data_IF_005083022806
#
_entry.id   IF_005083022806
#
_cell.length_a   1.000
_cell.length_b   1.000
_cell.length_c   1.000
_cell.angle_alpha   90.00
_cell.angle_beta   90.00
_cell.angle_gamma   90.00
#
_symmetry.space_group_name_H-M   'P 1'
#
loop_
_entity.id
_entity.type
_entity.pdbx_description
1 polymer ?
#
# COMPACT_ATOMS: atom_id res chain seq x y z
N UNK A 1 -46.31 14.11 12.05
CA UNK A 1 -45.41 14.46 11.35
C UNK A 1 -45.32 14.23 10.32
N UNK A 2 -45.25 12.98 9.39
CA UNK A 2 -45.78 12.46 8.05
C UNK A 2 -47.01 12.95 7.75
N UNK A 3 -47.71 12.87 8.85
CA UNK A 3 -49.59 13.80 8.28
C UNK A 3 -49.12 14.80 8.14
N UNK A 4 -48.52 15.78 8.82
CA UNK A 4 -47.90 17.01 8.76
C UNK A 4 -47.47 17.08 7.03
N UNK A 5 -46.21 16.88 7.17
CA UNK A 5 -45.66 16.86 5.71
C UNK A 5 -46.53 16.78 4.12
N UNK A 6 -47.69 15.67 4.54
CA UNK A 6 -48.49 15.46 3.72
C UNK A 6 -49.56 16.60 3.40
N UNK A 7 -49.09 17.74 4.48
CA UNK A 7 -51.14 18.31 3.86
C UNK A 7 -50.21 20.17 4.52
N UNK A 8 -49.00 19.82 4.55
CA UNK A 8 -48.26 21.43 4.61
C UNK A 8 -48.62 22.19 3.31
N UNK A 9 -48.80 23.48 3.73
CA UNK A 9 -49.31 24.10 2.59
C UNK A 9 -48.01 24.78 1.92
N UNK A 10 -48.33 24.88 0.35
CA UNK A 10 -47.25 25.49 -0.38
C UNK A 10 -45.74 26.30 0.22
N UNK A 11 -46.36 27.21 0.93
CA UNK A 11 -45.87 28.41 1.32
C UNK A 11 -45.09 28.51 2.46
N UNK A 12 -44.88 27.28 3.35
CA UNK A 12 -44.21 26.55 4.67
C UNK A 12 -43.03 25.55 4.00
N UNK A 13 -41.88 26.00 4.69
CA UNK A 13 -40.85 25.23 4.39
C UNK A 13 -40.16 24.71 5.72
N UNK A 14 -40.50 23.11 6.03
CA UNK A 14 -40.16 22.45 7.04
C UNK A 14 -38.21 22.22 6.59
N UNK A 15 -37.55 22.37 8.06
CA UNK A 15 -36.51 22.44 8.40
C UNK A 15 -36.61 21.42 9.14
N UNK A 16 -35.92 19.97 8.83
CA UNK A 16 -35.83 19.15 10.26
C UNK A 16 -33.81 18.76 10.70
N UNK A 17 -33.83 19.20 11.65
CA UNK A 17 -32.31 18.42 12.35
C UNK A 17 -32.45 17.24 12.82
N UNK A 18 -31.51 16.53 12.29
CA UNK A 18 -31.37 15.23 13.41
C UNK A 18 -29.98 14.33 12.97
N UNK A 19 -29.67 13.78 14.19
CA UNK A 19 -28.27 13.28 14.30
C UNK A 19 -28.93 11.88 13.26
N UNK A 20 -30.15 11.54 13.21
CA UNK A 20 -30.35 9.75 12.57
C UNK A 20 -31.46 10.20 11.55
N UNK A 21 -31.56 9.09 10.49
CA UNK A 21 -32.05 9.23 8.99
C UNK A 21 -33.78 9.10 10.02
N UNK A 22 -34.62 10.39 10.16
CA UNK A 22 -35.59 10.62 10.46
C UNK A 22 -36.69 9.57 9.68
N UNK A 23 -37.86 8.99 10.24
CA UNK A 23 -39.18 8.52 10.14
C UNK A 23 -40.12 8.49 9.46
N UNK A 24 -39.88 9.77 8.44
CA UNK A 24 -40.30 10.37 7.92
C UNK A 24 -41.11 10.43 6.82
N UNK A 25 -40.47 9.15 5.77
CA UNK A 25 -41.03 8.64 4.58
C UNK A 25 -40.18 9.26 3.28
N UNK A 26 -38.89 9.48 3.54
CA UNK A 26 -38.10 10.10 3.13
C UNK A 26 -38.12 9.76 1.55
N UNK A 27 -37.93 8.53 1.20
CA UNK A 27 -38.22 7.48 0.39
C UNK A 27 -39.33 8.36 -0.55
N UNK A 28 -40.46 8.44 -0.22
CA UNK A 28 -41.58 9.22 -0.82
C UNK A 28 -41.32 10.85 -1.29
N UNK A 29 -40.68 11.27 -0.36
CA UNK A 29 -40.73 12.47 0.01
C UNK A 29 -39.22 13.16 -1.74
N UNK A 30 -38.34 12.29 -1.49
CA UNK A 30 -36.95 12.37 -2.76
C UNK A 30 -37.68 11.95 -4.51
N UNK A 31 -38.86 11.13 -4.06
CA UNK A 31 -39.15 10.44 -5.66
C UNK A 31 -40.34 11.76 -5.90
N UNK A 32 -40.95 12.46 -4.91
CA UNK A 32 -41.63 13.85 -5.57
C UNK A 32 -40.79 15.45 -5.53
N UNK A 33 -39.37 15.03 -5.56
CA UNK A 33 -38.53 16.38 -5.29
C UNK A 33 -39.02 17.11 -4.45
N UNK A 34 -39.46 16.63 -3.06
CA UNK A 34 -39.95 17.82 -2.28
C UNK A 34 -38.99 17.95 -0.96
N UNK A 35 -37.59 17.03 -1.19
CA UNK A 35 -36.94 16.67 -0.40
C UNK A 35 -35.55 17.40 -0.60
N UNK A 36 -34.71 18.82 0.02
CA UNK A 36 -33.57 18.63 0.10
C UNK A 36 -32.77 18.02 1.48
N UNK A 37 -31.96 17.30 1.13
CA UNK A 37 -31.10 16.58 1.96
C UNK A 37 -29.59 17.55 1.66
N UNK A 38 -29.31 17.63 3.28
CA UNK A 38 -28.00 17.77 3.49
C UNK A 38 -27.24 17.20 4.66
N UNK A 39 -26.25 16.50 3.80
CA UNK A 39 -25.45 15.38 4.93
C UNK A 39 -24.67 16.32 5.30
N UNK A 40 -23.55 15.10 6.07
CA UNK A 40 -22.42 15.71 6.62
C UNK A 40 -21.55 16.04 5.77
N UNK A 41 -21.02 15.92 4.42
CA UNK A 41 -20.22 16.44 3.34
C UNK A 41 -20.04 17.54 2.94
N UNK A 42 -21.86 18.28 2.99
CA UNK A 42 -22.30 19.40 2.71
C UNK A 42 -21.99 20.37 4.17
N UNK A 43 -21.87 19.85 5.14
CA UNK A 43 -22.22 20.77 6.39
C UNK A 43 -20.24 20.29 7.40
N UNK A 44 -19.58 19.97 6.04
CA UNK A 44 -18.07 19.70 6.55
C UNK A 44 -17.89 20.97 6.36
N UNK A 45 -16.76 21.59 7.02
CA UNK A 45 -16.19 23.09 6.71
C UNK A 45 -14.91 23.27 5.89
N UNK A 46 -14.92 23.82 4.83
CA UNK A 46 -13.55 24.06 3.54
C UNK A 46 -12.48 24.47 4.25
N UNK A 47 -11.39 24.68 3.78
CA UNK A 47 -10.47 24.80 4.45
C UNK A 47 -10.06 26.20 4.85
N UNK A 48 -11.08 26.89 3.84
CA UNK A 48 -11.30 28.67 4.20
C UNK A 48 -11.92 28.60 5.65
N UNK A 49 -13.26 27.61 5.47
CA UNK A 49 -13.96 28.29 7.00
C UNK A 49 -13.30 27.68 7.83
N UNK A 50 -12.58 26.80 7.73
CA UNK A 50 -12.25 26.50 9.46
C UNK A 50 -11.39 27.15 9.44
N UNK A 51 -10.05 28.30 8.85
CA UNK A 51 -8.88 29.17 8.81
C UNK A 51 -9.74 30.46 9.37
N UNK A 52 -11.06 30.77 8.96
CA UNK A 52 -11.49 32.14 8.99
C UNK A 52 -12.47 31.44 10.67
N UNK A 53 -12.60 30.11 10.85
CA UNK A 53 -13.38 29.34 12.78
C UNK A 53 -11.62 29.92 13.82
N UNK A 54 -11.21 29.51 13.15
CA UNK A 54 -9.24 29.45 14.03
C UNK A 54 -9.18 30.88 14.36
N UNK A 55 -9.46 31.74 13.09
CA UNK A 55 -8.69 33.28 13.57
C UNK A 55 -9.77 33.82 14.25
N UNK A 56 -11.15 33.38 14.34
CA UNK A 56 -12.48 34.29 15.11
C UNK A 56 -11.93 33.61 16.58
N UNK A 57 -11.77 32.51 16.77
CA UNK A 57 -11.41 31.71 17.93
C UNK A 57 -10.56 31.44 19.21
N UNK A 58 -9.09 31.43 18.29
CA UNK A 58 -7.93 31.66 18.37
C UNK A 58 -7.37 33.09 19.19
N UNK A 59 -6.54 33.16 20.10
CA UNK A 59 -5.99 34.27 20.57
C UNK A 59 -4.79 34.70 19.46
N UNK A 60 -4.10 34.00 18.73
CA UNK A 60 -3.19 34.23 18.06
C UNK A 60 -3.65 33.72 16.47
N UNK A 61 -3.02 34.04 15.32
CA UNK A 61 -3.55 33.53 13.82
C UNK A 61 -2.85 31.97 13.64
N UNK A 62 -3.92 31.46 13.27
CA UNK A 62 -3.14 30.31 12.87
C UNK A 62 -2.46 29.98 11.22
N UNK A 63 -1.39 29.30 11.17
CA UNK A 63 -0.62 29.21 9.35
C UNK A 63 -2.17 28.77 8.98
N UNK A 64 -2.23 29.19 7.37
CA UNK A 64 -3.39 28.39 6.59
C UNK A 64 -2.58 27.00 6.47
N UNK A 65 -1.51 26.79 6.27
CA UNK A 65 -0.88 25.32 6.02
C UNK A 65 -1.61 24.80 7.34
N UNK A 66 -1.08 24.87 8.63
CA UNK A 66 -1.56 23.93 9.78
C UNK A 66 -3.01 23.93 9.75
N UNK A 67 -3.81 24.84 9.48
CA UNK A 67 -5.43 25.28 9.30
C UNK A 67 -5.84 24.17 8.61
N UNK A 68 -5.40 24.36 7.37
CA UNK A 68 -5.75 23.06 6.22
C UNK A 68 -5.50 21.64 6.21
N UNK A 69 -4.05 21.47 7.35
CA UNK A 69 -3.89 20.25 8.00
C UNK A 69 -5.09 19.88 8.55
N UNK A 70 -4.96 20.59 9.89
CA UNK A 70 -6.18 20.09 11.01
C UNK A 70 -7.21 20.00 10.48
N UNK A 71 -7.86 20.64 9.40
CA UNK A 71 -9.00 20.39 8.44
C UNK A 71 -9.66 19.17 8.01
N UNK A 72 -8.30 18.43 7.39
CA UNK A 72 -8.11 17.37 6.67
C UNK A 72 -7.87 16.12 7.53
N UNK A 73 -7.55 16.54 8.75
CA UNK A 73 -7.24 15.61 9.77
C UNK A 73 -8.94 15.10 11.13
N UNK A 74 -9.68 16.58 10.56
CA UNK A 74 -10.80 15.92 11.29
C UNK A 74 -12.35 15.96 9.87
N UNK A 75 -11.48 15.15 8.86
CA UNK A 75 -12.15 16.20 7.51
C UNK A 75 -13.31 16.74 7.62
N UNK A 76 -13.00 18.31 7.77
CA UNK A 76 -14.25 19.36 8.44
C UNK A 76 -15.03 19.33 9.32
N UNK A 77 -15.00 18.68 10.39
CA UNK A 77 -15.98 18.18 11.03
C UNK A 77 -16.23 19.49 12.29
N UNK A 78 -17.30 20.46 12.08
CA UNK A 78 -17.17 21.44 13.05
C UNK A 78 -17.26 21.48 14.62
N UNK A 79 -17.73 19.83 14.88
CA UNK A 79 -17.80 19.60 16.54
C UNK A 79 -16.00 19.44 17.38
N UNK A 80 -15.45 18.38 16.34
CA UNK A 80 -14.16 18.48 16.33
C UNK A 80 -13.05 19.89 16.25
N UNK A 81 -13.21 20.65 14.96
CA UNK A 81 -12.70 21.98 14.75
C UNK A 81 -12.68 22.71 16.50
N UNK A 82 -14.34 22.36 17.07
CA UNK A 82 -14.81 23.63 18.13
C UNK A 82 -13.83 22.76 19.18
N UNK A 83 -13.51 21.63 19.91
CA UNK A 83 -13.18 21.35 20.71
C UNK A 83 -11.17 21.18 20.59
N UNK A 84 -10.81 21.18 19.75
CA UNK A 84 -9.59 21.61 19.38
C UNK A 84 -9.21 23.44 19.34
N UNK A 85 -10.00 24.18 19.32
CA UNK A 85 -9.90 25.34 19.69
C UNK A 85 -9.99 25.72 20.85
N UNK A 86 -11.06 25.28 22.07
CA UNK A 86 -11.23 25.30 22.77
C UNK A 86 -9.98 24.53 23.74
N UNK A 87 -9.53 23.35 23.38
CA UNK A 87 -7.71 22.76 23.81
C UNK A 87 -6.90 23.72 23.70
N UNK A 88 -6.89 24.57 22.58
CA UNK A 88 -5.18 25.37 22.46
C UNK A 88 -5.74 26.68 22.98
N UNK A 89 -7.09 27.15 23.54
CA UNK A 89 -6.66 28.30 24.70
C UNK A 89 -6.95 27.78 25.65
N UNK A 90 -6.71 26.70 26.45
CA UNK A 90 -6.57 26.23 27.49
C UNK A 90 -4.96 26.34 28.21
N UNK A 91 -4.19 26.35 26.97
CA UNK A 91 -3.01 26.07 26.55
C UNK A 91 -2.45 26.91 26.47
N UNK A 92 -2.36 28.10 26.44
CA UNK A 92 -2.32 29.30 26.11
C UNK A 92 -0.67 29.92 27.37
N UNK A 93 -0.52 29.29 28.27
CA UNK A 93 0.72 29.85 29.67
C UNK A 93 1.90 28.93 28.92
N UNK A 94 2.45 28.73 27.95
CA UNK A 94 3.24 28.09 27.20
C UNK A 94 3.93 28.36 25.99
N UNK A 95 3.95 29.81 25.30
CA UNK A 95 4.03 30.54 23.99
C UNK A 95 5.38 30.07 22.98
N UNK A 96 5.74 29.01 23.80
CA UNK A 96 6.65 29.01 22.29
C UNK A 96 7.30 27.22 21.87
N UNK A 97 6.00 26.69 21.71
CA UNK A 97 6.03 25.07 21.16
C UNK A 97 4.77 25.09 20.57
N UNK A 98 4.26 25.74 19.69
CA UNK A 98 2.28 25.73 19.38
C UNK A 98 2.07 24.35 18.22
N UNK A 99 2.60 24.52 16.85
CA UNK A 99 2.69 24.13 16.00
C UNK A 99 2.91 22.14 16.35
N UNK A 100 3.40 21.84 17.03
CA UNK A 100 3.22 20.09 17.10
C UNK A 100 2.99 20.42 18.14
N UNK A 101 2.57 20.79 19.40
CA UNK A 101 1.50 20.42 20.29
C UNK A 101 0.05 20.16 19.45
N UNK A 102 -0.86 20.95 18.68
CA UNK A 102 -2.04 20.67 18.54
C UNK A 102 -2.18 19.64 18.00
N UNK A 103 -1.55 18.86 17.59
CA UNK A 103 -1.55 17.35 17.23
C UNK A 103 -1.98 16.76 17.99
N UNK A 104 -1.15 16.54 19.32
CA UNK A 104 -1.08 15.59 20.00
C UNK A 104 -2.27 16.33 21.07
N UNK A 105 -2.72 17.52 21.49
CA UNK A 105 -3.20 17.60 22.57
C UNK A 105 -4.92 17.29 22.74
N UNK A 106 -5.20 17.46 21.51
CA UNK A 106 -6.37 17.23 21.28
C UNK A 106 -7.51 15.55 21.58
N UNK A 107 -6.37 14.96 21.45
CA UNK A 107 -7.13 13.33 21.39
C UNK A 107 -8.07 13.36 22.74
N UNK A 108 -7.71 14.01 23.55
CA UNK A 108 -8.25 13.44 25.27
C UNK A 108 -9.67 14.38 25.08
N UNK A 109 -9.92 15.52 24.58
CA UNK A 109 -10.98 15.84 24.97
C UNK A 109 -12.21 15.54 23.64
N UNK A 110 -11.64 15.08 22.32
CA UNK A 110 -12.41 14.75 21.62
C UNK A 110 -12.77 13.54 21.79
N UNK A 111 -11.44 12.23 22.70
CA UNK A 111 -11.97 11.10 23.09
C UNK A 111 -13.36 10.94 24.18
N UNK A 112 -13.31 12.10 25.39
CA UNK A 112 -14.04 12.25 26.27
C UNK A 112 -15.28 12.15 25.69
N UNK A 113 -15.18 13.56 24.79
CA UNK A 113 -17.12 13.67 24.10
C UNK A 113 -17.45 12.64 23.47
N UNK A 114 -16.26 11.57 22.73
CA UNK A 114 -16.73 10.68 21.71
C UNK A 114 -17.05 9.77 22.58
N UNK A 115 -16.59 9.75 23.80
CA UNK A 115 -17.18 8.25 25.12
C UNK A 115 -18.24 8.59 25.50
N UNK A 116 -18.41 9.57 26.00
CA UNK A 116 -19.76 10.48 27.12
C UNK A 116 -21.14 10.23 26.04
N UNK A 117 -20.79 10.63 25.01
CA UNK A 117 -22.28 10.88 24.13
C UNK A 117 -22.19 9.95 23.06
N UNK A 118 -21.02 9.13 23.07
CA UNK A 118 -21.61 8.35 21.70
C UNK A 118 -21.36 6.90 22.25
N UNK A 119 -20.05 6.47 22.97
CA UNK A 119 -20.09 5.09 23.80
C UNK A 119 -20.85 4.59 24.62
N UNK A 120 -21.31 5.84 25.73
CA UNK A 120 -22.38 5.82 27.05
C UNK A 120 -23.83 5.37 26.37
N UNK A 121 -24.03 6.17 25.26
CA UNK A 121 -25.27 6.01 25.04
C UNK A 121 -25.98 5.38 24.24
N UNK A 122 -24.52 3.96 23.63
CA UNK A 122 -25.19 3.26 22.97
C UNK A 122 -25.72 1.97 24.01
N UNK A 123 -26.58 0.80 23.35
CA UNK A 123 -26.53 -0.68 24.29
C UNK A 123 -25.04 -1.46 24.28
N UNK A 124 -24.37 -2.00 25.18
CA UNK A 124 -23.77 -2.89 24.84
C UNK A 124 -23.52 -4.04 23.86
N UNK A 125 -24.04 -4.74 23.50
CA UNK A 125 -23.86 -5.39 21.94
C UNK A 125 -23.24 -4.65 20.92
N UNK A 126 -24.52 -2.73 20.72
CA UNK A 126 -23.47 -2.28 19.61
C UNK A 126 -22.36 -1.42 20.15
N UNK A 127 -22.30 -1.37 21.47
CA UNK A 127 -20.93 -1.07 21.96
C UNK A 127 -19.65 -1.99 21.29
N UNK A 128 -20.04 -3.23 21.89
CA UNK A 128 -18.95 -4.48 21.73
C UNK A 128 -19.04 -4.74 20.13
N UNK A 129 -19.84 -4.33 19.19
CA UNK A 129 -19.70 -4.69 17.70
C UNK A 129 -18.91 -2.92 17.44
N UNK A 130 -18.93 -2.22 17.41
CA UNK A 130 -18.07 -0.47 17.62
C UNK A 130 -16.61 -1.41 17.37
N UNK A 131 -16.37 -1.73 18.56
CA UNK A 131 -15.11 -1.70 19.11
C UNK A 131 -14.26 -2.93 18.73
N UNK A 132 -15.29 -3.88 17.85
CA UNK A 132 -14.28 -5.42 17.30
C UNK A 132 -14.71 -4.68 15.86
N UNK A 133 -15.17 -4.12 15.35
CA UNK A 133 -15.71 -3.81 13.69
C UNK A 133 -14.41 -2.38 13.32
N UNK A 134 -13.74 -2.12 14.49
CA UNK A 134 -12.96 -0.79 14.68
C UNK A 134 -11.34 -1.19 14.13
N UNK A 135 -11.06 -2.51 14.45
CA UNK A 135 -9.60 -2.69 13.60
C UNK A 135 -9.92 -2.83 11.96
N UNK A 136 -11.35 -3.00 11.50
CA UNK A 136 -10.88 -2.66 9.86
C UNK A 136 -10.98 -1.61 9.49
N UNK A 137 -10.78 -1.37 8.51
CA UNK A 137 -9.92 -0.13 7.56
C UNK A 137 -11.81 -0.16 6.76
N UNK A 138 -11.87 -0.71 6.11
CA UNK A 138 -13.05 -1.19 5.40
C UNK A 138 -13.92 -2.61 5.64
N UNK A 139 -15.30 -1.99 5.77
CA UNK A 139 -15.78 -3.20 6.10
C UNK A 139 -17.59 -3.31 5.00
N UNK A 140 -17.62 -4.87 4.75
CA UNK A 140 -18.27 -5.24 4.48
C UNK A 140 -19.27 -6.39 4.84
N UNK A 141 -20.51 -7.38 4.34
CA UNK A 141 -21.56 -8.23 5.35
C UNK A 141 -20.55 -9.78 5.75
N UNK A 142 -19.25 -9.94 5.24
CA UNK A 142 -18.29 -11.13 5.53
C UNK A 142 -17.86 -10.83 6.39
N UNK A 143 -16.45 -10.00 6.30
CA UNK A 143 -15.95 -9.13 6.96
C UNK A 143 -16.76 -9.27 8.84
N UNK A 144 -17.63 -8.14 8.53
CA UNK A 144 -18.24 -8.46 10.07
C UNK A 144 -18.87 -9.22 10.71
N UNK A 145 -19.74 -10.49 9.53
CA UNK A 145 -20.28 -11.76 10.13
C UNK A 145 -18.85 -12.19 11.00
N UNK A 146 -17.70 -12.32 10.04
CA UNK A 146 -16.51 -12.99 11.07
C UNK A 146 -15.92 -12.72 12.04
N UNK A 147 -16.00 -11.23 11.98
CA UNK A 147 -14.98 -10.57 13.15
C UNK A 147 -15.75 -10.48 14.32
N UNK A 148 -17.22 -10.00 14.39
CA UNK A 148 -18.37 -9.49 15.52
C UNK A 148 -18.82 -10.80 15.54
N UNK A 149 -19.24 -11.71 15.19
CA UNK A 149 -20.18 -13.02 15.61
C UNK A 149 -21.69 -12.40 14.86
N UNK A 150 -22.27 -11.72 13.87
CA UNK A 150 -23.05 -11.15 13.69
C UNK A 150 -24.01 -11.87 12.90
N UNK A 151 -24.85 -12.26 12.33
CA UNK A 151 -25.47 -13.12 11.94
C UNK A 151 -25.82 -12.69 10.32
N UNK A 152 -25.80 -11.29 10.41
CA UNK A 152 -25.85 -10.70 9.58
C UNK A 152 -25.77 -9.57 9.36
N UNK A 153 -24.04 -9.27 8.99
CA UNK A 153 -23.40 -8.13 8.76
C UNK A 153 -24.11 -6.64 8.01
N UNK A 154 -24.65 -7.04 7.35
CA UNK A 154 -24.81 -6.02 6.33
C UNK A 154 -25.93 -5.11 7.26
N UNK A 155 -26.80 -6.17 7.61
CA UNK A 155 -28.19 -5.18 8.31
C UNK A 155 -27.56 -4.48 9.21
N UNK A 156 -26.62 -5.08 9.84
CA UNK A 156 -26.26 -4.62 11.17
C UNK A 156 -25.36 -2.79 10.51
N UNK A 157 -25.01 -3.35 9.70
CA UNK A 157 -23.94 -1.71 9.42
C UNK A 157 -24.82 -0.91 8.77
N UNK A 158 -25.62 -1.10 8.50
CA UNK A 158 -27.21 -0.54 7.90
C UNK A 158 -27.97 0.30 8.68
N UNK A 159 -27.82 -0.68 10.28
CA UNK A 159 -28.31 -0.19 11.65
C UNK A 159 -27.31 0.91 11.78
N UNK A 160 -26.28 0.94 12.20
CA UNK A 160 -25.27 1.97 12.44
C UNK A 160 -25.65 2.81 12.02
N UNK A 161 -25.86 2.77 10.15
CA UNK A 161 -25.51 3.84 9.09
C UNK A 161 -27.04 4.84 9.92
N UNK A 162 -27.78 4.00 10.42
CA UNK A 162 -29.28 4.61 10.54
C UNK A 162 -29.16 5.57 11.86
N UNK A 163 -28.37 4.50 12.76
CA UNK A 163 -27.86 5.37 13.86
C UNK A 163 -27.14 6.47 14.15
N UNK A 164 -26.61 6.94 13.49
CA UNK A 164 -25.84 7.95 12.76
C UNK A 164 -24.67 7.79 13.60
N UNK A 165 -23.84 6.33 14.05
CA UNK A 165 -22.50 6.37 14.46
C UNK A 165 -21.40 6.49 13.45
N UNK A 166 -21.02 7.32 12.99
CA UNK A 166 -19.98 7.68 11.95
C UNK A 166 -19.65 6.57 11.05
N UNK A 167 -20.25 5.84 10.82
CA UNK A 167 -20.53 4.62 9.62
C UNK A 167 -20.86 5.50 8.07
N UNK A 168 -20.09 5.37 7.01
CA UNK A 168 -19.92 5.85 5.99
C UNK A 168 -20.23 4.94 5.03
N UNK A 169 -20.73 4.66 3.72
CA UNK A 169 -20.58 3.68 2.45
C UNK A 169 -19.53 4.38 1.57
N UNK A 170 -18.59 3.61 1.32
CA UNK A 170 -17.47 3.99 0.29
C UNK A 170 -18.05 3.51 -0.72
N UNK A 171 -19.14 2.97 -1.79
CA UNK A 171 -19.45 2.62 -3.21
C UNK A 171 -20.98 2.83 -2.97
N UNK A 172 -21.33 3.16 -4.12
CA UNK A 172 -22.50 3.22 -4.81
C UNK A 172 -24.10 2.34 -4.41
N UNK A 173 -22.85 1.17 -4.30
CA UNK A 173 -23.71 -0.10 -4.11
C UNK A 173 -24.16 -0.42 -2.68
N UNK A 174 -23.57 0.06 -1.94
CA UNK A 174 -24.16 0.12 -0.59
C UNK A 174 -23.48 -1.43 0.28
N UNK A 175 -22.45 -1.79 -0.47
CA UNK A 175 -21.92 -2.71 0.21
C UNK A 175 -20.45 -2.83 1.24
N UNK A 176 -19.90 -1.59 0.73
CA UNK A 176 -18.75 -1.35 1.67
C UNK A 176 -19.20 0.00 2.56
N UNK A 177 -18.48 -0.02 3.66
CA UNK A 177 -18.43 0.91 4.64
C UNK A 177 -16.93 1.25 5.21
N UNK A 178 -17.03 2.37 5.64
CA UNK A 178 -15.73 2.71 6.77
C UNK A 178 -16.14 3.66 8.02
N UNK A 179 -15.54 3.46 8.82
CA UNK A 179 -16.19 5.04 10.16
C UNK A 179 -14.85 5.58 9.61
N UNK A 180 -15.81 7.44 9.68
CA UNK A 180 -15.14 8.51 10.05
C UNK A 180 -13.27 8.43 10.74
N UNK A 181 -12.37 8.84 10.05
CA UNK A 181 -11.25 8.30 10.04
C UNK A 181 -11.37 8.75 12.13
N UNK A 182 -11.94 9.71 12.34
CA UNK A 182 -11.30 10.09 13.50
C UNK A 182 -11.69 9.18 14.61
N UNK A 183 -13.37 8.94 14.19
CA UNK A 183 -14.11 7.84 15.52
C UNK A 183 -13.26 6.68 15.19
N UNK A 184 -13.06 5.85 13.63
CA UNK A 184 -12.32 4.62 13.87
C UNK A 184 -10.99 4.29 14.42
N UNK A 185 -10.18 5.65 14.48
CA UNK A 185 -8.82 6.16 15.46
C UNK A 185 -9.10 5.72 17.05
N UNK A 186 -10.20 6.80 17.31
CA UNK A 186 -10.75 6.57 18.86
C UNK A 186 -11.65 5.49 18.92
N UNK A 187 -12.00 4.78 18.46
CA UNK A 187 -12.42 2.93 18.66
C UNK A 187 -11.47 1.97 18.41
N UNK A 188 -10.53 2.40 17.67
CA UNK A 188 -9.12 1.46 17.65
C UNK A 188 -8.51 1.39 18.93
N UNK A 189 -8.25 2.70 19.63
CA UNK A 189 -7.57 3.04 20.51
C UNK A 189 -8.40 2.43 21.65
N UNK A 190 -9.48 2.60 21.93
CA UNK A 190 -10.75 1.63 22.85
C UNK A 190 -10.47 0.39 22.70
N UNK A 191 -10.81 -0.48 21.16
CA UNK A 191 -10.63 -1.93 21.27
C UNK A 191 -9.43 -2.10 21.49
N UNK A 192 -8.07 -1.70 21.76
CA UNK A 192 -6.56 -2.04 22.57
C UNK A 192 -6.47 -2.16 24.19
N UNK A 193 -7.67 -1.22 24.88
CA UNK A 193 -7.74 -1.29 26.50
C UNK A 193 -8.64 -1.85 26.79
N UNK A 194 -9.89 -2.39 26.22
CA UNK A 194 -10.71 -2.91 26.93
C UNK A 194 -11.01 -4.39 26.12
N UNK A 195 -10.35 -4.83 25.13
CA UNK A 195 -10.51 -6.20 23.98
C UNK A 195 -9.18 -6.83 24.26
N UNK A 196 -8.35 -5.93 24.77
CA UNK A 196 -6.78 -6.76 24.36
C UNK A 196 -6.46 -8.08 24.13
N UNK A 197 -7.39 -9.13 25.25
CA UNK A 197 -7.58 -10.00 25.06
C UNK A 197 -7.56 -11.07 24.23
N UNK A 198 -8.87 -10.57 23.45
CA UNK A 198 -9.30 -10.87 22.44
C UNK A 198 -9.10 -10.44 21.17
N UNK A 199 -8.48 -9.28 20.94
CA UNK A 199 -7.43 -8.66 20.01
C UNK A 199 -6.86 -10.00 18.96
N UNK A 200 -6.08 -11.00 19.14
CA UNK A 200 -5.55 -11.50 18.45
C UNK A 200 -6.39 -12.10 17.91
N UNK A 201 -7.42 -12.78 18.49
CA UNK A 201 -8.44 -13.73 18.01
C UNK A 201 -9.58 -13.19 16.80
N UNK A 202 -9.74 -11.85 16.85
CA UNK A 202 -10.41 -10.81 16.33
C UNK A 202 -9.65 -10.07 15.23
N UNK A 203 -8.34 -10.45 15.23
CA UNK A 203 -7.32 -10.23 13.95
C UNK A 203 -7.23 -11.38 13.30
N UNK A 204 -7.12 -12.37 13.54
CA UNK A 204 -7.34 -13.75 12.89
C UNK A 204 -8.09 -14.40 12.33
N UNK A 205 -9.23 -13.83 12.82
CA UNK A 205 -10.50 -13.46 11.82
C UNK A 205 -10.90 -12.88 10.90
N UNK A 206 -10.47 -12.01 11.22
CA UNK A 206 -10.41 -10.75 10.15
C UNK A 206 -8.92 -10.99 9.18
N UNK A 207 -7.81 -11.78 8.92
CA UNK A 207 -7.10 -12.44 8.14
C UNK A 207 -8.00 -13.15 6.95
N UNK A 208 -8.47 -14.50 8.26
CA UNK A 208 -9.30 -15.71 7.33
C UNK A 208 -10.28 -14.86 6.53
N UNK A 209 -10.76 -13.75 6.95
CA UNK A 209 -12.01 -13.18 5.96
C UNK A 209 -11.42 -12.60 4.93
N UNK A 210 -10.61 -11.74 5.24
CA UNK A 210 -9.86 -11.46 3.42
C UNK A 210 -8.95 -12.25 3.03
N UNK A 211 -8.67 -13.29 3.30
CA UNK A 211 -8.14 -14.52 2.46
C UNK A 211 -9.67 -15.07 1.56
N UNK A 212 -10.45 -15.69 2.20
CA UNK A 212 -11.63 -16.25 1.59
C UNK A 212 -12.04 -15.13 0.30
N UNK A 213 -11.54 -13.61 0.62
CA UNK A 213 -12.40 -12.88 -0.34
C UNK A 213 -11.09 -12.47 -1.47
N UNK A 214 -9.84 -12.70 -1.44
CA UNK A 214 -8.72 -12.92 -2.24
C UNK A 214 -8.08 -11.39 -1.87
N UNK A 215 -7.72 -10.81 -0.76
CA UNK A 215 -7.05 -9.44 -0.55
C UNK A 215 -5.77 -10.25 0.87
N UNK A 216 -5.02 -10.75 -0.08
CA UNK A 216 -3.75 -11.11 1.09
C UNK A 216 -2.44 -9.97 1.49
N UNK A 217 -2.70 -8.55 1.40
CA UNK A 217 -2.38 -7.83 1.59
C UNK A 217 -2.95 -7.44 3.06
N UNK A 218 -4.41 -7.07 2.91
CA UNK A 218 -4.90 -7.01 3.92
C UNK A 218 -4.51 -8.05 4.75
N UNK A 219 -5.09 -9.15 4.48
CA UNK A 219 -5.09 -10.43 5.27
C UNK A 219 -3.51 -10.55 6.31
N UNK A 220 -2.54 -10.09 5.51
CA UNK A 220 -1.36 -10.09 6.03
C UNK A 220 -1.21 -8.69 7.29
N UNK A 221 -1.75 -7.71 6.77
CA UNK A 221 -1.71 -6.68 8.16
C UNK A 221 -2.26 -7.12 9.26
N UNK A 222 -3.50 -8.26 9.24
CA UNK A 222 -3.94 -8.84 10.30
C UNK A 222 -3.41 -9.82 10.95
N UNK A 223 -3.06 -10.45 10.12
CA UNK A 223 -2.05 -12.00 10.87
C UNK A 223 -0.83 -11.62 11.35
N UNK A 224 0.01 -9.86 11.00
CA UNK A 224 1.08 -9.29 11.73
C UNK A 224 0.46 -9.14 13.42
N UNK A 225 -0.70 -8.14 13.04
CA UNK A 225 -1.19 -7.17 14.45
C UNK A 225 -1.79 -8.82 15.32
N UNK A 226 -2.29 -9.72 14.83
CA UNK A 226 -2.24 -10.87 15.45
C UNK A 226 -1.35 -11.93 16.50
N UNK A 227 -0.16 -11.56 15.76
CA UNK A 227 1.45 -12.38 16.24
C UNK A 227 1.15 -13.78 15.62
N UNK A 228 0.23 -14.01 14.66
CA UNK A 228 0.12 -15.65 14.17
C UNK A 228 1.08 -15.61 12.92
N UNK A 229 2.14 -16.15 13.48
CA UNK A 229 3.36 -16.55 12.96
C UNK A 229 2.86 -18.00 11.97
N UNK A 230 2.19 -18.96 12.31
CA UNK A 230 1.34 -19.78 11.29
C UNK A 230 0.81 -19.09 10.29
N UNK A 231 -0.19 -18.37 10.62
CA UNK A 231 -0.98 -17.94 9.51
C UNK A 231 -0.11 -17.49 8.08
N UNK A 232 0.57 -16.38 9.28
CA UNK A 232 1.63 -15.26 8.03
C UNK A 232 2.76 -16.14 7.48
N UNK A 233 3.60 -17.25 7.35
CA UNK A 233 3.62 -18.02 7.00
C UNK A 233 2.74 -18.80 5.78
N UNK A 234 1.56 -19.09 5.91
CA UNK A 234 0.63 -19.90 5.43
C UNK A 234 0.34 -18.63 3.69
N UNK A 235 -0.17 -17.62 4.45
CA UNK A 235 -0.17 -16.46 3.48
C UNK A 235 0.92 -16.43 2.89
N UNK A 236 2.23 -16.09 2.99
CA UNK A 236 3.14 -15.99 2.67
C UNK A 236 3.94 -16.93 1.47
N UNK A 237 3.49 -18.70 1.75
CA UNK A 237 4.20 -19.37 1.31
C UNK A 237 2.99 -19.10 -0.41
N UNK A 238 1.64 -18.95 -0.07
CA UNK A 238 0.66 -18.71 -1.12
C UNK A 238 0.78 -17.75 -2.61
N UNK A 239 0.81 -16.45 -1.68
CA UNK A 239 0.94 -15.26 -2.34
C UNK A 239 2.04 -14.07 -2.48
N UNK A 240 3.11 -14.47 -1.46
CA UNK A 240 4.25 -13.62 -1.68
C UNK A 240 4.94 -12.99 -2.91
N UNK A 241 4.92 -14.03 -4.13
CA UNK A 241 4.94 -13.79 -5.36
C UNK A 241 4.47 -13.01 -6.30
N UNK A 242 3.03 -13.01 -5.47
CA UNK A 242 2.33 -12.10 -6.45
C UNK A 242 2.26 -10.79 -5.71
N UNK A 243 2.67 -10.31 -4.00
CA UNK A 243 2.83 -9.57 -3.51
C UNK A 243 4.11 -8.62 -3.95
N UNK A 244 4.89 -9.37 -4.42
CA UNK A 244 6.68 -9.54 -4.86
C UNK A 244 6.08 -8.71 -6.40
N UNK A 245 5.78 -8.95 -7.50
CA UNK A 245 5.18 -8.47 -8.46
C UNK A 245 4.46 -7.23 -8.41
N UNK A 246 3.33 -7.09 -7.35
CA UNK A 246 2.70 -5.48 -7.75
C UNK A 246 3.72 -4.68 -6.24
N UNK A 247 4.82 -4.86 -6.33
CA UNK A 247 5.44 -3.91 -5.72
C UNK A 247 5.16 -3.48 -4.31
N UNK A 248 4.53 -4.82 -3.38
CA UNK A 248 4.24 -4.98 -1.77
C UNK A 248 5.57 -4.89 -1.40
N UNK A 249 6.72 -4.61 -1.70
CA UNK A 249 7.91 -5.44 -1.46
C UNK A 249 8.29 -4.36 0.36
N UNK A 250 7.70 -3.44 1.21
CA UNK A 250 7.98 -3.36 2.78
C UNK A 250 6.88 -4.06 3.35
N UNK A 251 5.74 -4.09 2.48
CA UNK A 251 4.64 -5.65 3.75
C UNK A 251 5.64 -6.68 3.69
N UNK A 252 6.16 -7.07 2.58
CA UNK A 252 6.78 -8.56 2.04
C UNK A 252 8.08 -8.34 3.48
N UNK A 253 8.73 -7.54 3.34
CA UNK A 253 10.16 -7.31 4.17
C UNK A 253 9.45 -7.23 5.40
N UNK A 254 8.56 -6.47 6.38
CA UNK A 254 7.83 -6.57 7.36
C UNK A 254 7.46 -8.12 7.74
N UNK A 255 7.00 -8.93 7.03
CA UNK A 255 6.33 -9.91 7.22
C UNK A 255 7.25 -11.04 7.33
N UNK A 256 8.14 -11.08 6.44
CA UNK A 256 9.65 -12.03 6.79
C UNK A 256 10.35 -11.94 8.14
N UNK A 257 10.52 -9.98 8.32
CA UNK A 257 11.46 -9.91 9.29
C UNK A 257 9.99 -10.65 10.21
N UNK A 258 9.07 -10.73 10.82
CA UNK A 258 8.37 -11.19 11.97
C UNK A 258 7.97 -12.87 11.91
N UNK A 259 9.00 -13.50 10.67
CA UNK A 259 8.90 -14.98 11.11
C UNK A 259 10.51 -15.31 11.75
N UNK A 260 9.59 -16.25 12.93
CA UNK A 260 10.79 -16.79 13.74
C UNK A 260 11.94 -17.48 12.48
N UNK A 261 13.49 -17.29 12.71
CA UNK A 261 14.26 -17.88 11.96
C UNK A 261 14.19 -19.40 11.49
N UNK A 262 13.78 -20.30 12.62
CA UNK A 262 13.55 -21.52 12.02
C UNK A 262 11.85 -21.78 11.29
N UNK A 263 11.35 -20.81 11.50
CA UNK A 263 10.30 -20.79 10.37
C UNK A 263 10.19 -20.94 9.19
N UNK A 264 11.47 -20.46 8.95
CA UNK A 264 11.98 -19.61 7.47
C UNK A 264 12.92 -20.75 7.37
N UNK A 265 13.64 -21.87 7.81
CA UNK A 265 15.04 -22.70 7.08
C UNK A 265 13.61 -24.21 7.34
N UNK A 266 12.49 -24.08 8.01
CA UNK A 266 11.83 -24.68 7.77
C UNK A 266 10.62 -25.14 6.11
N UNK A 267 10.88 -23.75 5.74
CA UNK A 267 10.45 -23.37 4.68
C UNK A 267 11.15 -22.69 3.43
N UNK A 268 12.21 -23.29 3.07
CA UNK A 268 13.26 -22.62 1.81
C UNK A 268 13.06 -21.11 0.97
N UNK A 269 11.66 -21.83 0.40
CA UNK A 269 11.26 -20.86 -0.17
C UNK A 269 11.04 -19.35 0.26
N UNK A 270 10.89 -19.41 1.45
CA UNK A 270 10.43 -18.36 1.86
C UNK A 270 11.88 -17.49 2.02
N UNK A 271 13.35 -18.14 2.57
CA UNK A 271 14.33 -17.99 2.71
C UNK A 271 15.02 -17.17 1.13
N UNK A 272 14.44 -18.16 0.44
CA UNK A 272 14.98 -17.67 -1.36
C UNK A 272 14.18 -16.41 -1.51
N UNK A 273 12.80 -16.16 -1.30
CA UNK A 273 12.17 -15.16 -1.43
C UNK A 273 12.55 -13.93 -0.94
N UNK A 274 12.93 -14.05 0.37
CA UNK A 274 13.92 -12.90 1.41
C UNK A 274 15.41 -12.49 0.57
N UNK A 275 15.90 -13.52 0.00
CA UNK A 275 16.76 -13.25 -0.92
C UNK A 275 16.62 -12.52 -1.97
N UNK A 276 15.33 -12.75 -2.81
CA UNK A 276 15.12 -11.86 -3.95
C UNK A 276 14.50 -10.40 -3.32
N UNK A 277 14.51 -10.53 -2.22
CA UNK A 277 13.62 -9.13 -2.40
C UNK A 277 14.76 -8.18 -1.74
N UNK A 278 16.07 -8.71 -0.54
CA UNK A 278 16.95 -7.92 -0.62
C UNK A 278 17.72 -7.63 -2.07
N UNK A 279 17.86 -8.69 -2.86
CA UNK A 279 18.38 -7.88 -4.11
C UNK A 279 17.95 -7.22 -4.92
N UNK A 280 16.47 -7.33 -4.94
CA UNK A 280 15.49 -6.07 -5.44
C UNK A 280 16.14 -4.61 -4.97
N UNK A 281 16.30 -5.06 -3.78
CA UNK A 281 16.90 -3.61 -3.08
C UNK A 281 18.15 -3.03 -3.04
N UNK A 282 19.11 -3.75 -3.91
CA UNK A 282 20.25 -4.15 -4.36
C UNK A 282 21.03 -3.56 -2.53
N UNK A 283 20.58 -4.91 -2.02
CA UNK A 283 21.17 -5.03 -0.72
C UNK A 283 22.47 -6.35 -0.69
N UNK A 284 23.17 -6.32 -1.49
CA UNK A 284 24.18 -7.34 -2.26
C UNK A 284 24.64 -8.40 -1.04
N UNK A 285 25.12 -7.71 -0.47
CA UNK A 285 26.02 -8.25 0.64
C UNK A 285 25.35 -8.84 2.02
N UNK A 286 24.16 -8.35 1.90
CA UNK A 286 22.73 -8.99 2.92
C UNK A 286 22.11 -10.23 2.37
N UNK A 287 22.19 -10.53 0.99
CA UNK A 287 22.39 -11.52 0.42
C UNK A 287 23.11 -12.64 0.52
N UNK A 288 24.37 -12.45 0.22
CA UNK A 288 25.53 -13.09 0.36
C UNK A 288 25.66 -14.11 1.84
N UNK A 289 25.25 -12.86 2.89
CA UNK A 289 25.41 -13.49 4.29
C UNK A 289 24.09 -14.19 4.44
N UNK A 290 22.90 -14.05 3.94
CA UNK A 290 21.75 -14.73 3.90
C UNK A 290 22.26 -16.39 3.10
N UNK A 291 22.43 -16.24 2.30
CA UNK A 291 22.70 -17.54 1.21
C UNK A 291 24.09 -18.65 2.41
N UNK A 292 24.90 -17.78 2.19
CA UNK A 292 25.86 -18.58 3.08
C UNK A 292 25.52 -19.23 4.71
N UNK A 293 24.62 -18.42 5.01
CA UNK A 293 23.97 -19.42 6.58
C UNK A 293 22.63 -20.16 5.78
N UNK A 294 22.07 -19.89 4.97
CA UNK A 294 20.90 -21.26 4.80
C UNK A 294 21.66 -22.56 3.98
N UNK A 295 22.96 -21.92 3.51
CA UNK A 295 23.46 -23.53 3.07
C UNK A 295 23.66 -24.07 4.26
N UNK A 296 24.63 -23.77 5.40
CA UNK A 296 25.02 -23.94 6.25
C UNK A 296 24.34 -25.24 7.29
N UNK A 297 22.77 -24.63 6.82
CA UNK A 297 21.66 -24.89 8.15
C UNK A 297 20.36 -25.57 7.47
N UNK A 298 20.39 -25.97 6.21
CA UNK A 298 19.48 -26.17 5.31
C UNK A 298 20.55 -27.33 4.69
N UNK A 299 20.42 -28.47 5.49
CA UNK A 299 20.37 -29.73 4.61
C UNK A 299 19.79 -29.92 3.35
N UNK A 300 18.97 -30.10 2.37
CA UNK A 300 18.63 -30.01 1.80
C UNK A 300 18.62 -29.17 0.13
N UNK A 301 19.11 -27.69 0.65
CA UNK A 301 19.44 -26.95 -0.15
C UNK A 301 20.45 -27.43 -1.65
N UNK A 302 21.23 -28.78 -1.65
CA UNK A 302 22.79 -29.13 -2.35
C UNK A 302 22.09 -29.70 -3.65
N UNK A 303 20.61 -29.70 -2.93
CA UNK A 303 19.99 -30.86 -4.87
C UNK A 303 18.99 -30.54 -4.83
N UNK A 304 18.56 -30.95 -5.85
CA UNK A 304 16.75 -30.62 -6.59
C UNK A 304 17.01 -29.27 -7.37
N UNK A 305 15.52 -29.08 -7.13
CA UNK A 305 14.84 -27.81 -7.75
C UNK A 305 15.17 -26.36 -6.74
N UNK A 306 15.24 -27.01 -5.65
CA UNK A 306 15.56 -25.54 -4.90
C UNK A 306 17.05 -24.93 -4.77
N UNK A 307 17.99 -26.27 -4.97
CA UNK A 307 19.55 -25.80 -5.74
C UNK A 307 19.39 -25.17 -6.57
N UNK A 308 18.55 -24.88 -7.55
CA UNK A 308 18.55 -24.85 -8.85
C UNK A 308 18.19 -23.04 -9.05
N UNK A 309 17.35 -22.90 -8.22
CA UNK A 309 16.58 -21.64 -7.69
C UNK A 309 17.88 -20.96 -6.61
N UNK A 310 18.48 -21.34 -5.97
CA UNK A 310 19.69 -20.45 -5.57
C UNK A 310 20.61 -20.41 -6.25
N UNK A 311 20.98 -21.55 -7.49
CA UNK A 311 22.12 -20.72 -8.12
C UNK A 311 21.64 -20.10 -9.60
N UNK A 312 20.15 -19.99 -9.62
CA UNK A 312 20.09 -18.61 -10.38
C UNK A 312 19.97 -17.34 -9.79
N UNK A 313 19.71 -17.04 -8.65
CA UNK A 313 19.76 -15.89 -7.51
C UNK A 313 21.23 -15.63 -7.28
N UNK A 314 22.23 -17.02 -7.07
CA UNK A 314 23.47 -16.52 -6.88
C UNK A 314 24.14 -15.87 -8.44
N UNK A 315 23.72 -16.45 -9.21
CA UNK A 315 24.57 -16.18 -11.34
C UNK A 315 23.92 -14.40 -11.06
N UNK A 316 22.74 -14.42 -10.60
CA UNK A 316 22.22 -12.85 -10.30
C UNK A 316 23.37 -11.90 -9.73
N UNK A 317 23.56 -12.30 -8.44
CA UNK A 317 25.02 -11.63 -7.70
C UNK A 317 25.90 -11.55 -8.08
N UNK A 318 26.71 -12.84 -8.44
CA UNK A 318 27.81 -12.66 -8.95
C UNK A 318 28.18 -11.71 -10.64
N UNK A 319 26.76 -11.54 -11.65
CA UNK A 319 26.84 -10.96 -12.55
C UNK A 319 27.38 -9.47 -11.66
N UNK A 320 26.28 -8.63 -10.57
CA UNK A 320 26.59 -7.72 -9.97
C UNK A 320 27.52 -7.07 -9.38
N UNK A 321 28.39 -8.70 -8.79
CA UNK A 321 30.04 -8.41 -8.02
C UNK A 321 30.83 -8.36 -9.26
N UNK A 322 30.71 -8.09 -10.62
CA UNK A 322 31.61 -8.32 -11.37
C UNK A 322 31.99 -9.46 -11.88
N UNK A 323 31.28 -10.63 -11.81
CA UNK A 323 32.28 -11.68 -11.94
C UNK A 323 31.65 -12.74 -13.26
N UNK A 324 31.23 -12.07 -14.48
CA UNK A 324 30.80 -13.09 -15.54
C UNK A 324 31.08 -14.58 -15.73
N UNK A 325 32.30 -14.84 -15.69
CA UNK A 325 32.59 -16.34 -15.60
C UNK A 325 31.47 -17.50 -14.70
N UNK A 326 31.75 -16.61 -13.27
CA UNK A 326 30.69 -17.29 -12.50
C UNK A 326 29.54 -17.27 -12.68
N UNK A 327 28.62 -15.69 -12.93
CA UNK A 327 27.51 -15.79 -13.43
C UNK A 327 27.16 -17.07 -14.30
N UNK A 328 27.88 -16.86 -15.23
CA UNK A 328 27.44 -17.63 -16.83
C UNK A 328 27.41 -19.44 -16.13
N UNK A 329 28.18 -19.98 -15.36
CA UNK A 329 28.72 -21.62 -15.24
C UNK A 329 26.89 -21.64 -14.17
N UNK A 330 26.80 -20.69 -13.00
CA UNK A 330 25.69 -20.98 -12.22
C UNK A 330 23.99 -21.00 -13.34
N UNK A 331 23.86 -19.60 -14.04
CA UNK A 331 22.58 -19.53 -14.40
C UNK A 331 22.97 -20.73 -15.70
N UNK A 332 23.77 -21.43 -16.35
CA UNK A 332 23.68 -22.84 -16.90
C UNK A 332 23.00 -23.76 -15.87
N UNK A 333 24.22 -24.05 -15.23
CA UNK A 333 23.41 -25.37 -14.23
C UNK A 333 21.71 -24.70 -13.91
N UNK A 334 21.47 -23.89 -13.57
CA UNK A 334 20.43 -23.51 -13.08
C UNK A 334 18.73 -23.49 -14.33
N UNK A 335 19.33 -23.05 -15.39
CA UNK A 335 18.56 -23.48 -16.14
C UNK A 335 18.15 -24.97 -16.91
N UNK A 336 19.35 -25.78 -16.61
CA UNK A 336 19.26 -27.51 -17.00
C UNK A 336 18.64 -27.99 -15.65
N UNK A 337 18.49 -27.69 -14.33
CA UNK A 337 17.97 -28.22 -13.61
C UNK A 337 16.41 -27.72 -12.90
N UNK A 338 15.68 -26.45 -13.52
CA UNK A 338 14.91 -25.72 -13.01
C UNK A 338 14.02 -26.83 -14.16
N UNK A 339 12.69 -26.99 -13.77
CA UNK A 339 11.32 -27.41 -13.90
C UNK A 339 11.08 -26.03 -14.89
N UNK A 340 9.99 -25.95 -16.25
CA UNK A 340 9.57 -25.42 -16.97
C UNK A 340 8.65 -24.36 -16.39
N UNK A 341 7.89 -24.96 -15.39
CA UNK A 341 7.01 -24.12 -14.60
C UNK A 341 7.24 -23.27 -13.23
N UNK A 342 8.74 -22.98 -12.91
CA UNK A 342 9.53 -22.42 -12.35
C UNK A 342 9.92 -20.69 -12.76
N UNK A 343 8.84 -20.32 -13.27
CA UNK A 343 8.98 -19.05 -14.37
C UNK A 343 9.89 -18.28 -13.93
N UNK A 344 10.29 -17.77 -12.25
CA UNK A 344 10.77 -16.70 -11.89
C UNK A 344 12.43 -16.59 -12.13
N UNK A 345 12.95 -18.18 -11.51
CA UNK A 345 14.03 -18.52 -11.51
C UNK A 345 14.98 -18.87 -12.89
N UNK A 346 13.31 -19.30 -13.58
CA UNK A 346 14.27 -19.08 -15.16
C UNK A 346 14.45 -17.79 -16.12
N UNK A 347 13.50 -16.80 -15.52
CA UNK A 347 13.48 -15.33 -16.67
C UNK A 347 14.72 -15.19 -15.92
N UNK A 348 15.29 -14.79 -13.98
CA UNK A 348 16.59 -14.41 -13.75
C UNK A 348 17.61 -15.09 -14.24
N UNK A 349 17.44 -16.45 -14.57
CA UNK A 349 18.55 -17.10 -15.24
C UNK A 349 19.15 -16.95 -16.66
N UNK A 350 17.84 -16.53 -17.61
CA UNK A 350 18.13 -16.32 -18.43
C UNK A 350 18.78 -14.62 -18.84
N UNK A 351 18.23 -13.81 -17.96
CA UNK A 351 18.60 -12.61 -18.26
C UNK A 351 19.79 -12.26 -17.85
N UNK A 352 19.94 -13.31 -16.42
CA UNK A 352 21.90 -13.20 -16.46
C UNK A 352 22.84 -13.57 -17.38
N UNK A 353 22.50 -14.60 -18.32
CA UNK A 353 23.05 -15.42 -19.01
C UNK A 353 23.30 -14.04 -20.47
N UNK A 354 22.07 -13.49 -21.01
CA UNK A 354 22.25 -12.11 -21.42
C UNK A 354 23.16 -11.21 -21.32
N UNK A 355 22.85 -11.10 -19.86
CA UNK A 355 24.17 -9.69 -19.55
C UNK A 355 25.51 -10.62 -19.36
N UNK A 356 25.82 -11.36 -19.45
CA UNK A 356 26.74 -11.93 -19.48
C UNK A 356 27.62 -11.76 -20.92
N UNK A 357 26.72 -12.19 -21.48
CA UNK A 357 26.61 -12.30 -23.03
C UNK A 357 27.00 -10.40 -23.46
N UNK A 358 26.43 -10.03 -23.10
CA UNK A 358 26.52 -8.46 -23.55
C UNK A 358 28.17 -8.06 -23.15
N UNK A 359 28.73 -8.54 -21.82
CA UNK A 359 29.58 -8.03 -21.19
C UNK A 359 30.79 -8.68 -22.04
N UNK A 360 30.61 -9.62 -22.49
CA UNK A 360 31.77 -10.36 -23.32
C UNK A 360 31.59 -10.02 -25.08
N UNK A 361 30.63 -9.14 -25.54
CA UNK A 361 30.65 -8.71 -26.52
C UNK A 361 29.76 -9.08 -27.85
N UNK A 362 29.36 -10.04 -27.31
CA UNK A 362 28.16 -10.97 -28.28
C UNK A 362 26.75 -10.48 -27.83
N UNK A 363 26.89 -9.27 -28.95
CA UNK A 363 25.69 -8.52 -29.01
C UNK A 363 24.71 -9.14 -29.50
N UNK A 364 24.46 -9.75 -30.46
CA UNK A 364 23.78 -10.51 -31.30
C UNK A 364 22.80 -11.55 -30.45
N UNK A 365 23.53 -12.25 -29.62
CA UNK A 365 23.15 -13.42 -29.08
C UNK A 365 22.44 -12.88 -27.64
N UNK A 366 23.24 -12.28 -27.13
CA UNK A 366 22.82 -11.22 -26.37
C UNK A 366 21.42 -10.51 -26.13
N UNK A 367 21.19 -9.99 -27.21
CA UNK A 367 20.19 -9.21 -27.78
C UNK A 367 18.82 -10.56 -27.62
N UNK A 368 18.92 -11.50 -28.42
CA UNK A 368 18.28 -12.42 -28.38
C UNK A 368 17.65 -13.09 -26.97
N UNK A 369 18.49 -13.56 -26.01
CA UNK A 369 18.28 -13.73 -24.39
C UNK A 369 17.28 -12.35 -23.90
N UNK A 370 17.64 -11.29 -24.19
CA UNK A 370 16.70 -10.48 -23.56
C UNK A 370 15.52 -10.59 -24.14
N UNK A 371 15.44 -10.35 -25.51
CA UNK A 371 14.11 -10.63 -25.74
C UNK A 371 13.11 -11.60 -25.49
N UNK A 372 13.93 -12.62 -25.27
CA UNK A 372 13.39 -14.17 -24.50
C UNK A 372 12.62 -13.83 -23.32
N UNK A 373 13.46 -13.62 -22.42
CA UNK A 373 13.49 -12.87 -20.86
C UNK A 373 12.16 -11.90 -20.64
N UNK A 374 11.90 -10.72 -22.10
CA UNK A 374 10.70 -9.97 -22.00
C UNK A 374 9.73 -10.94 -22.40
N UNK A 375 9.71 -11.56 -23.63
CA UNK A 375 8.70 -12.26 -23.23
C UNK A 375 7.83 -13.28 -22.08
N UNK A 376 8.83 -13.91 -22.03
CA UNK A 376 8.99 -14.92 -20.52
C UNK A 376 8.10 -13.94 -19.13
N UNK A 377 9.06 -13.40 -19.28
CA UNK A 377 8.53 -12.33 -17.84
C UNK A 377 7.03 -11.13 -18.38
N UNK A 378 6.78 -11.41 -19.34
CA UNK A 378 5.32 -10.32 -19.44
C UNK A 378 4.23 -11.51 -19.17
N UNK A 379 4.58 -12.55 -20.12
CA UNK A 379 3.73 -13.78 -19.67
C UNK A 379 3.28 -14.65 -18.41
N UNK A 380 4.07 -14.26 -17.26
CA UNK A 380 3.97 -14.44 -16.12
C UNK A 380 4.39 -13.00 -15.23
N UNK A 381 3.34 -11.72 -15.67
CA UNK A 381 3.57 -10.76 -15.07
C UNK A 381 4.84 -10.62 -14.22
N UNK A 382 5.87 -10.75 -14.38
CA UNK A 382 7.08 -10.11 -14.11
C UNK A 382 7.76 -8.69 -14.86
N UNK A 383 6.72 -7.73 -14.12
CA UNK A 383 7.10 -6.84 -15.15
C UNK A 383 8.40 -5.93 -14.40
N UNK A 384 9.19 -5.79 -13.66
CA UNK A 384 10.30 -5.28 -13.08
C UNK A 384 11.54 -6.30 -14.24
N UNK A 385 11.26 -7.47 -14.65
CA UNK A 385 12.13 -8.23 -15.74
C UNK A 385 12.09 -8.03 -16.95
N UNK A 386 10.44 -7.70 -16.97
CA UNK A 386 10.33 -6.87 -18.36
C UNK A 386 11.17 -5.88 -19.12
N UNK A 387 10.74 -4.75 -17.80
CA UNK A 387 11.35 -3.88 -17.78
C UNK A 387 12.91 -3.71 -18.16
N UNK A 388 13.53 -4.36 -17.35
CA UNK A 388 15.17 -4.59 -17.00
C UNK A 388 15.51 -4.89 -19.00
N UNK A 389 14.69 -6.10 -19.04
CA UNK A 389 15.16 -6.90 -20.59
C UNK A 389 14.86 -5.73 -21.90
N UNK A 390 14.00 -4.96 -21.62
CA UNK A 390 13.35 -3.28 -22.77
C UNK A 390 14.81 -2.49 -22.33
N UNK A 391 15.54 -2.30 -21.00
CA UNK A 391 16.37 -1.37 -20.55
C UNK A 391 17.71 -2.20 -21.64
N UNK A 392 18.30 -3.36 -21.17
CA UNK A 392 18.96 -4.18 -21.74
C UNK A 392 19.33 -4.13 -23.09
N UNK A 393 17.99 -4.41 -23.88
CA UNK A 393 18.02 -4.48 -25.66
C UNK A 393 18.28 -2.43 -26.11
N UNK A 394 17.80 -1.81 -25.48
CA UNK A 394 18.08 -0.59 -25.94
C UNK A 394 19.90 -0.31 -25.63
N UNK A 395 20.73 -1.01 -24.15
CA UNK A 395 21.83 -0.33 -24.33
C UNK A 395 22.46 -1.51 -25.35
N UNK A 396 22.20 -2.90 -25.64
CA UNK A 396 22.81 -3.43 -26.46
C UNK A 396 22.75 -2.80 -28.16
N UNK A 397 20.99 -2.92 -28.91
CA UNK A 397 20.71 -1.97 -29.95
C UNK A 397 21.68 -0.69 -30.12
N UNK A 398 22.19 -0.25 -29.19
CA UNK A 398 22.68 1.21 -29.59
C UNK A 398 24.15 1.12 -29.41
N UNK A 399 24.36 0.18 -28.59
CA UNK A 399 26.39 -0.71 -29.18
C UNK A 399 25.93 -1.39 -30.64
N UNK A 400 25.09 -1.55 -30.67
CA UNK A 400 25.40 -1.86 -32.30
C UNK A 400 25.05 -0.74 -33.12
N UNK A 401 24.65 0.12 -33.10
CA UNK A 401 24.28 1.36 -33.80
C UNK A 401 23.13 1.27 -34.57
N UNK A 402 22.36 0.41 -33.83
CA UNK A 402 20.93 0.73 -34.36
C UNK A 402 19.76 1.74 -33.65
N UNK A 403 20.73 2.74 -33.59
CA UNK A 403 19.84 4.02 -32.82
C UNK A 403 18.62 4.19 -32.53
N UNK A 404 17.62 4.15 -33.60
CA UNK A 404 16.54 4.38 -34.00
C UNK A 404 15.77 3.27 -33.42
N UNK A 405 16.14 2.09 -33.66
CA UNK A 405 15.33 1.01 -32.87
C UNK A 405 15.70 0.53 -31.18
N UNK A 406 16.72 1.02 -30.87
CA UNK A 406 17.26 1.80 -29.54
C UNK A 406 16.26 2.31 -29.26
N UNK A 407 15.67 3.78 -29.66
CA UNK A 407 14.57 5.09 -29.07
C UNK A 407 13.55 3.91 -29.35
N UNK A 408 12.98 3.30 -29.98
CA UNK A 408 11.45 2.94 -30.34
C UNK A 408 11.89 1.73 -29.31
N UNK A 409 12.51 0.81 -28.66
CA UNK A 409 12.87 -0.08 -27.47
C UNK A 409 12.85 0.84 -26.13
N UNK A 410 13.48 2.09 -26.41
CA UNK A 410 12.89 2.83 -24.81
C UNK A 410 12.01 3.43 -24.65
N UNK A 411 10.80 4.02 -26.03
CA UNK A 411 9.42 4.21 -26.02
C UNK A 411 8.72 3.06 -25.10
N UNK A 412 8.70 1.83 -25.87
CA UNK A 412 8.07 0.59 -24.67
C UNK A 412 8.44 0.22 -23.23
N UNK A 413 9.60 0.98 -23.16
CA UNK A 413 10.12 0.76 -21.53
C UNK A 413 9.07 1.84 -20.97
N UNK A 414 9.30 3.50 -21.04
CA UNK A 414 8.62 4.20 -20.74
C UNK A 414 6.97 3.58 -20.94
N UNK A 415 6.37 3.32 -21.75
CA UNK A 415 4.82 3.01 -21.93
C UNK A 415 4.65 2.16 -21.07
N UNK A 416 5.57 0.88 -21.27
CA UNK A 416 5.40 -0.04 -19.95
C UNK A 416 5.40 0.57 -18.67
N UNK A 417 6.34 1.22 -18.37
CA UNK A 417 6.16 1.74 -16.47
C UNK A 417 4.87 2.73 -16.19
N UNK A 418 4.53 3.47 -17.56
CA UNK A 418 2.97 4.37 -17.14
C UNK A 418 2.00 2.94 -17.00
N UNK A 419 2.27 2.32 -17.90
CA UNK A 419 0.61 0.84 -18.02
C UNK A 419 0.50 0.25 -16.38
N UNK A 420 1.92 0.17 -16.01
CA UNK A 420 1.94 -1.03 -14.65
C UNK A 420 2.65 -0.19 -13.73
N UNK A 421 2.46 1.09 -13.40
CA UNK A 421 2.69 1.85 -12.31
C UNK A 421 4.14 1.82 -11.98
N UNK A 422 5.03 1.70 -12.26
CA UNK A 422 6.25 1.19 -11.96
C UNK A 422 7.44 2.34 -11.74
N UNK A 423 6.97 3.37 -11.69
CA UNK A 423 7.86 5.16 -11.76
C UNK A 423 8.77 4.99 -10.53
N UNK A 424 8.11 4.09 -9.22
CA UNK A 424 9.39 3.85 -8.21
C UNK A 424 10.12 2.99 -8.38
N UNK A 425 10.69 2.43 -9.50
CA UNK A 425 11.77 0.98 -9.24
C UNK A 425 13.19 2.25 -9.71
N UNK A 426 13.87 1.54 -9.07
CA UNK A 426 15.34 2.45 -9.22
C UNK A 426 16.21 2.39 -10.69
N UNK A 427 15.54 1.09 -12.05
CA UNK A 427 15.71 0.93 -12.79
C UNK A 427 15.41 2.07 -14.07
N UNK A 428 14.51 3.29 -13.37
CA UNK A 428 14.30 4.73 -14.32
C UNK A 428 15.54 5.25 -15.01
N UNK A 429 16.52 5.27 -14.10
CA UNK A 429 17.28 5.95 -14.02
C UNK A 429 18.57 5.11 -14.89
N UNK A 430 18.69 4.21 -15.40
CA UNK A 430 19.31 3.70 -16.45
C UNK A 430 18.60 3.72 -17.90
N UNK A 431 16.86 4.00 -18.05
CA UNK A 431 16.37 4.42 -19.18
C UNK A 431 17.18 5.79 -19.67
N UNK A 432 16.79 6.67 -18.69
CA UNK A 432 17.10 8.33 -19.17
C UNK A 432 18.64 8.22 -19.31
N UNK A 433 19.31 7.48 -18.51
CA UNK A 433 20.97 7.37 -19.02
C UNK A 433 20.96 7.40 -20.29
N UNK A 434 20.63 5.89 -20.88
CA UNK A 434 20.19 5.44 -22.28
C UNK A 434 19.73 6.59 -23.08
N UNK A 435 18.41 7.24 -22.66
CA UNK A 435 18.28 8.57 -23.48
C UNK A 435 19.07 9.61 -23.74
N UNK A 436 19.61 9.85 -22.93
CA UNK A 436 20.66 11.10 -22.80
C UNK A 436 21.82 10.61 -23.86
N UNK A 437 22.69 9.34 -23.88
CA UNK A 437 23.43 8.86 -24.79
C UNK A 437 22.74 8.65 -26.27
N UNK A 438 21.63 8.40 -26.73
CA UNK A 438 20.93 8.31 -27.93
C UNK A 438 20.33 9.85 -28.12
N UNK A 439 20.51 10.66 -27.37
CA UNK A 439 19.67 12.01 -28.15
C UNK A 439 21.56 12.77 -28.59
N UNK A 440 22.20 12.32 -27.52
CA UNK A 440 23.61 13.15 -27.75
C UNK A 440 24.14 12.23 -29.07
N UNK A 441 24.52 11.37 -29.14
CA UNK A 441 24.49 10.74 -30.63
C UNK A 441 23.86 11.08 -31.87
N UNK A 442 22.40 11.79 -31.59
CA UNK A 442 21.92 12.72 -32.80
C UNK A 442 22.38 14.25 -32.33
N UNK A 443 23.10 14.46 -31.63
CA UNK A 443 23.56 15.92 -31.83
C UNK A 443 22.14 16.75 -30.86
N UNK A 444 21.61 15.99 -30.34
CA UNK A 444 20.72 16.94 -29.66
C UNK A 444 20.79 17.30 -28.10
N UNK A 445 21.93 18.22 -28.53
CA UNK A 445 22.82 18.33 -26.76
C UNK A 445 22.16 18.94 -25.72
N UNK A 446 20.53 20.03 -25.85
CA UNK A 446 19.99 20.51 -24.83
C UNK A 446 19.25 19.40 -24.27
N UNK A 447 18.67 18.49 -25.34
CA UNK A 447 17.59 17.20 -24.87
C UNK A 447 18.45 16.59 -23.91
N UNK A 448 19.81 16.25 -24.75
CA UNK A 448 20.40 14.93 -23.74
C UNK A 448 20.87 15.36 -22.80
N UNK A 449 21.18 16.51 -22.40
CA UNK A 449 21.73 17.34 -20.88
C UNK A 449 20.25 17.52 -19.86
N UNK A 450 19.13 17.78 -20.60
CA UNK A 450 17.85 17.33 -19.75
C UNK A 450 17.40 16.40 -19.26
N UNK A 451 17.84 15.42 -20.14
CA UNK A 451 17.65 13.96 -19.79
C UNK A 451 18.63 13.33 -18.76
N UNK A 452 19.98 13.63 -18.82
CA UNK A 452 20.81 13.64 -18.35
C UNK A 452 20.83 13.95 -16.50
N UNK A 453 20.31 15.25 -16.79
CA UNK A 453 19.94 15.91 -15.06
C UNK A 453 18.62 15.30 -14.64
N UNK A 454 17.85 15.07 -15.32
CA UNK A 454 16.72 14.27 -15.01
C UNK A 454 16.77 12.51 -14.28
N UNK A 455 18.53 12.03 -14.62
CA UNK A 455 18.56 10.86 -14.01
C UNK A 455 19.32 11.07 -12.57
N UNK A 456 20.09 11.95 -12.95
CA UNK A 456 20.71 12.95 -11.25
C UNK A 456 19.66 12.94 -10.22
N UNK A 457 18.73 13.58 -10.66
CA UNK A 457 17.43 13.96 -9.90
C UNK A 457 17.16 12.55 -9.44
N UNK A 458 16.61 11.66 -9.91
CA UNK A 458 16.13 10.00 -9.96
C UNK A 458 17.07 9.39 -8.93
N UNK A 459 18.61 9.60 -8.99
CA UNK A 459 19.32 8.38 -8.04
C UNK A 459 19.50 9.72 -7.13
N UNK A 460 19.64 10.90 -6.99
CA UNK A 460 19.53 11.45 -5.25
C UNK A 460 18.19 11.19 -4.77
N UNK A 461 17.08 10.89 -5.50
CA UNK A 461 16.14 10.47 -4.71
C UNK A 461 15.93 9.21 -4.18
N UNK A 462 17.07 8.17 -4.46
CA UNK A 462 17.08 7.24 -3.64
C UNK A 462 18.23 6.95 -2.94
N UNK A 463 19.06 7.55 -2.86
CA UNK A 463 19.84 7.54 -1.94
C UNK A 463 19.48 7.96 -0.02
N UNK A 464 19.30 7.13 0.97
CA UNK A 464 19.15 7.52 2.23
C UNK A 464 19.75 8.48 2.35
N UNK A 465 19.55 9.57 3.38
CA UNK A 465 20.06 10.44 3.79
C UNK A 465 21.13 10.01 4.94
N UNK A 466 22.15 9.50 4.68
CA UNK A 466 23.16 9.24 5.50
C UNK A 466 23.25 10.53 6.32
N UNK A 467 22.69 10.86 7.35
CA UNK A 467 22.93 11.80 8.54
C UNK A 467 23.17 10.60 10.23
#
# INVERSE_FOLDING_TARGET
MRFFIRHQPENLTLVVLSRNLPQLGIANLRVRDQLLEIGSQQLAFTHQEAKQFFDCRLSSPIEAAESSRICDDVSGWATALQLIALSARQNTHSAHKSARRLAGINASHLSDYLVDEVLDNVDLATRHFLLKSAILRSMNDALITRVTGEENGQMRLEEIERQGLFLQRMDDTGEWFCYHPLFGNFLRQRCQWELAAELPEIHRAAAESWMAQGFPSEAIHHALAAGDALMLRDILLNHAWSLFNHSELSLLEESLKALPWDSLLENPQLVLLQAWLMQSQHRYGEVNTLLARAEHEIKDIREGTMHAEFNALRAQVAINDGNPDEAERLAKLALEELPPGWFYSRIVATSVLGEVLHCKGELTRSLALMQQTEQMARQHDVWHYALWSLIQQSEILFAQGFLQTAWETQEKAFQLINEQHLEQLPMHEFLVRIRAQLLWAWARLDEAEASARSGIEVLSSYQPQQQ
#
